data_IF_627087782208
#
_entry.id   IF_627087782208
#
_cell.length_a   1.000
_cell.length_b   1.000
_cell.length_c   1.000
_cell.angle_alpha   90.00
_cell.angle_beta   90.00
_cell.angle_gamma   90.00
#
_symmetry.space_group_name_H-M   'P 1'
#
loop_
_entity.id
_entity.type
_entity.pdbx_description
1 polymer ?
#
# COMPACT_ATOMS: atom_id res chain seq x y z
N UNK A 1 -6.59 6.41 -10.27
CA UNK A 1 -6.03 7.64 -9.13
C UNK A 1 -6.51 8.91 -9.59
N UNK A 2 -6.03 9.39 -10.90
CA UNK A 2 -6.45 11.04 -11.17
C UNK A 2 -8.19 10.93 -11.64
N UNK A 3 -8.59 9.99 -12.12
CA UNK A 3 -9.96 9.84 -12.69
C UNK A 3 -10.74 9.74 -11.13
N UNK A 4 -10.33 9.00 -10.13
CA UNK A 4 -11.33 8.76 -9.59
C UNK A 4 -11.42 10.03 -8.55
N UNK A 5 -10.48 10.96 -8.48
CA UNK A 5 -10.49 12.28 -7.61
C UNK A 5 -11.06 13.17 -8.13
N UNK A 6 -10.98 13.14 -9.61
CA UNK A 6 -11.94 14.01 -10.49
C UNK A 6 -13.43 13.48 -10.00
N UNK A 7 -13.72 12.48 -9.99
CA UNK A 7 -15.18 11.74 -9.85
C UNK A 7 -15.67 12.08 -8.76
N UNK A 8 -15.14 12.02 -7.96
CA UNK A 8 -15.42 12.49 -5.99
C UNK A 8 -15.72 13.96 -6.41
N UNK A 9 -14.28 15.00 -6.97
CA UNK A 9 -14.92 16.54 -6.96
C UNK A 9 -16.17 16.93 -7.98
N UNK A 10 -16.61 15.80 -9.13
CA UNK A 10 -17.54 16.45 -10.05
C UNK A 10 -18.58 15.68 -8.53
N UNK A 11 -18.95 15.25 -7.80
CA UNK A 11 -19.90 14.74 -6.47
C UNK A 11 -19.91 15.49 -5.76
N UNK A 12 -19.10 16.92 -5.27
CA UNK A 12 -18.75 16.95 -4.22
C UNK A 12 -18.54 16.57 -2.50
N UNK A 13 -17.78 15.80 -3.47
CA UNK A 13 -16.67 14.47 -2.02
C UNK A 13 -15.70 15.00 -1.45
N UNK A 14 -15.09 14.57 -0.72
CA UNK A 14 -14.20 14.39 -0.39
C UNK A 14 -12.53 14.21 -1.01
N UNK A 15 -11.82 15.40 -0.81
CA UNK A 15 -10.40 15.16 -1.96
C UNK A 15 -9.19 14.40 -1.30
N UNK A 16 -9.39 14.65 0.39
CA UNK A 16 -7.99 14.79 1.08
C UNK A 16 -7.44 13.20 1.47
N UNK A 17 -7.53 12.29 0.79
CA UNK A 17 -6.95 10.77 0.67
C UNK A 17 -5.68 10.86 0.50
N UNK A 18 -5.40 9.97 1.59
CA UNK A 18 -3.74 9.77 1.15
C UNK A 18 -3.79 8.59 0.37
N UNK A 19 -2.93 8.61 -0.32
CA UNK A 19 -2.71 7.02 -1.52
C UNK A 19 -1.32 6.26 -0.81
N UNK A 20 -1.86 5.17 -0.31
CA UNK A 20 -0.32 4.27 0.29
C UNK A 20 -0.53 3.19 -0.71
N UNK A 21 0.77 2.96 -1.59
CA UNK A 21 1.54 1.58 -1.97
C UNK A 21 2.59 0.93 -0.67
N UNK A 22 1.96 -0.08 -0.34
CA UNK A 22 2.32 -1.11 0.74
C UNK A 22 2.71 -2.38 -0.07
N UNK A 23 3.93 -3.02 0.45
CA UNK A 23 4.10 -3.94 -0.13
C UNK A 23 5.75 -4.39 -0.19
N UNK A 24 5.60 -5.90 -0.54
CA UNK A 24 7.00 -6.41 -0.13
C UNK A 24 7.47 -7.57 -1.48
N UNK A 25 8.74 -7.60 -1.47
CA UNK A 25 9.44 -8.92 -2.20
C UNK A 25 9.07 -9.97 -1.48
N UNK A 26 8.73 -10.81 -2.45
CA UNK A 26 8.47 -12.34 -1.77
C UNK A 26 10.25 -13.27 -1.93
N UNK A 27 10.73 -13.20 -0.51
CA UNK A 27 12.19 -13.57 -0.48
C UNK A 27 11.83 -15.14 0.15
N UNK A 28 10.83 -15.29 0.85
CA UNK A 28 10.15 -16.88 1.00
C UNK A 28 9.57 -18.13 0.31
N UNK A 29 9.63 -18.96 0.20
CA UNK A 29 9.28 -20.05 -0.32
C UNK A 29 7.92 -20.01 -0.74
N UNK A 30 6.94 -19.96 -1.93
CA UNK A 30 5.87 -19.92 -2.07
C UNK A 30 5.18 -21.15 -1.88
N UNK A 31 3.70 -20.41 -1.75
CA UNK A 31 2.42 -21.81 -1.40
C UNK A 31 2.57 -22.10 -2.56
N UNK A 32 2.08 -23.52 -2.78
CA UNK A 32 1.95 -24.19 -4.15
C UNK A 32 0.68 -23.54 -4.97
N UNK A 33 1.30 -23.46 -6.23
CA UNK A 33 0.15 -22.67 -7.34
C UNK A 33 -0.34 -21.18 -6.82
N UNK A 34 0.44 -20.83 -5.79
CA UNK A 34 0.54 -18.98 -5.88
C UNK A 34 1.23 -18.40 -7.70
N UNK A 35 0.44 -17.17 -7.54
CA UNK A 35 1.18 -16.70 -8.51
C UNK A 35 2.61 -15.60 -8.15
N UNK A 36 2.47 -15.41 -6.53
CA UNK A 36 3.33 -14.68 -6.03
C UNK A 36 4.40 -15.53 -5.53
N UNK A 37 5.52 -15.52 -6.91
CA UNK A 37 6.28 -16.85 -6.52
C UNK A 37 7.94 -15.79 -5.73
N UNK A 38 8.66 -16.48 -5.59
CA UNK A 38 10.21 -16.03 -4.80
C UNK A 38 10.61 -15.14 -5.86
N UNK A 39 11.01 -13.87 -5.28
CA UNK A 39 11.59 -12.90 -6.27
C UNK A 39 10.13 -11.62 -6.84
N UNK A 40 9.22 -12.21 -7.10
CA UNK A 40 7.61 -11.60 -7.09
C UNK A 40 7.24 -10.31 -6.16
N UNK A 41 7.01 -9.06 -6.80
CA UNK A 41 6.25 -8.04 -5.40
C UNK A 41 4.62 -8.42 -5.45
N UNK A 42 4.32 -8.00 -4.37
CA UNK A 42 2.55 -8.08 -3.90
C UNK A 42 2.68 -6.67 -3.38
N UNK A 43 2.37 -6.45 -3.90
CA UNK A 43 1.68 -4.21 -3.50
C UNK A 43 0.64 -3.96 -3.32
N UNK A 44 0.03 -3.76 -1.98
CA UNK A 44 -1.81 -3.35 -2.00
C UNK A 44 -1.63 -1.63 -2.33
N UNK A 45 -2.73 -0.89 -2.97
CA UNK A 45 -2.71 0.48 -2.55
C UNK A 45 -4.03 0.68 -2.07
N UNK A 46 -3.97 1.67 -1.36
CA UNK A 46 -4.73 1.93 -0.21
C UNK A 46 -5.32 3.02 -0.28
N UNK A 47 -6.61 3.53 -0.05
CA UNK A 47 -7.07 5.16 -0.44
C UNK A 47 -7.45 5.22 1.31
N UNK A 48 -6.77 6.56 2.04
CA UNK A 48 -7.35 6.70 2.84
C UNK A 48 -6.96 8.13 3.98
N UNK A 49 -7.85 8.60 4.16
CA UNK A 49 -8.21 10.04 5.14
C UNK A 49 -7.45 9.74 6.44
N UNK A 50 -7.18 8.61 7.23
CA UNK A 50 -6.49 8.54 8.02
C UNK A 50 -5.26 7.32 8.13
N UNK A 51 -4.50 7.85 6.92
CA UNK A 51 -3.01 7.10 6.57
C UNK A 51 -2.57 6.70 7.79
N UNK A 52 -2.38 7.17 9.38
CA UNK A 52 -1.27 6.94 10.22
C UNK A 52 -2.33 5.66 11.30
N UNK A 53 -3.82 5.76 11.30
CA UNK A 53 -4.42 5.20 11.94
C UNK A 53 -4.44 3.55 11.35
N UNK A 54 -3.97 3.67 9.57
CA UNK A 54 -4.66 2.44 8.94
C UNK A 54 -2.83 1.84 9.03
N UNK A 55 -2.34 2.01 9.21
CA UNK A 55 -0.69 1.46 9.30
C UNK A 55 -0.55 1.08 10.48
N UNK A 56 -1.04 2.01 11.57
CA UNK A 56 -1.11 1.13 13.29
C UNK A 56 -1.72 0.23 12.86
N UNK A 57 -3.11 0.02 12.59
CA UNK A 57 -3.77 -1.17 12.39
C UNK A 57 -3.63 -2.35 11.41
N UNK A 58 -2.54 -2.05 11.15
CA UNK A 58 -2.02 -3.15 10.28
C UNK A 58 -0.91 -4.07 10.30
N UNK A 59 -0.18 -2.94 12.10
CA UNK A 59 0.98 -3.45 12.28
C UNK A 59 1.87 -2.78 11.58
N UNK A 60 2.07 -2.42 10.18
CA UNK A 60 2.89 -2.38 9.01
C UNK A 60 4.33 -1.99 9.27
N UNK A 61 4.75 -1.27 10.60
CA UNK A 61 6.54 -1.34 11.15
C UNK A 61 6.23 -2.44 11.60
N UNK A 62 5.99 -3.51 11.89
CA UNK A 62 5.93 -5.01 12.71
C UNK A 62 6.15 -5.99 11.34
N UNK A 63 5.32 -5.69 10.23
CA UNK A 63 5.48 -6.36 8.99
C UNK A 63 6.46 -6.03 7.98
N UNK A 64 7.32 -5.20 7.93
CA UNK A 64 8.50 -4.57 7.75
C UNK A 64 9.60 -5.07 8.46
N UNK A 65 9.44 -4.81 9.57
CA UNK A 65 10.64 -5.35 10.90
C UNK A 65 10.85 -6.89 10.71
N UNK A 66 12.42 -7.05 10.04
CA UNK A 66 12.85 -7.81 9.62
C UNK A 66 13.11 -8.43 7.98
N UNK A 67 12.86 -7.48 7.17
CA UNK A 67 12.54 -7.64 6.03
C UNK A 67 14.07 -6.83 5.62
N UNK A 68 14.98 -7.28 4.63
CA UNK A 68 15.67 -6.36 3.60
C UNK A 68 15.34 -5.08 3.22
N UNK A 69 15.66 -4.01 3.61
CA UNK A 69 15.05 -2.61 3.13
C UNK A 69 15.27 -2.69 1.36
N UNK A 70 15.46 -3.26 0.65
CA UNK A 70 15.44 -3.36 -0.67
C UNK A 70 14.07 -4.42 -1.30
N UNK A 71 13.97 -5.33 -0.12
CA UNK A 71 12.75 -6.14 -0.48
C UNK A 71 11.57 -5.18 -0.01
N UNK A 72 11.17 -3.82 0.89
CA UNK A 72 10.25 -3.08 1.50
C UNK A 72 9.54 -2.49 -0.17
N UNK A 73 7.86 -2.01 -0.41
CA UNK A 73 8.04 -1.16 -1.27
C UNK A 73 7.16 -0.16 0.20
N UNK A 74 7.16 1.07 0.21
CA UNK A 74 6.18 2.37 0.69
C UNK A 74 6.67 3.63 0.29
N UNK A 75 5.14 3.68 -0.21
CA UNK A 75 5.57 5.14 -0.91
C UNK A 75 3.99 5.78 -0.33
N UNK A 76 4.15 6.84 0.01
CA UNK A 76 2.94 7.85 0.57
C UNK A 76 3.07 9.08 -0.34
N UNK A 77 1.87 9.17 -0.73
CA UNK A 77 0.97 10.04 -1.76
C UNK A 77 -0.13 11.13 -0.86
N UNK A 78 0.20 12.06 -0.41
CA UNK A 78 -0.98 12.74 0.40
C UNK A 78 -1.47 13.96 -0.38
N UNK A 79 -2.49 14.53 -0.40
CA UNK A 79 -3.01 15.98 -0.67
C UNK A 79 -1.96 16.64 -0.95
N UNK A 80 -2.36 17.24 -1.86
CA UNK A 80 -1.82 19.00 -2.06
C UNK A 80 -2.91 19.48 -1.93
#
# INVERSE_FOLDING_TARGET
LKAWRRFRIRQGGPTDFTILALGGRKDGSATPNSLLQVGSWGVDVVETDQPSEFLANINWEGLKSGRPADAILEIYNFPQ
#
